data_IF_197529661751
#
_entry.id   IF_197529661751
#
_cell.length_a   1.000
_cell.length_b   1.000
_cell.length_c   1.000
_cell.angle_alpha   90.00
_cell.angle_beta   90.00
_cell.angle_gamma   90.00
#
_symmetry.space_group_name_H-M   'P 1'
#
loop_
_entity.id
_entity.type
_entity.pdbx_description
1 polymer ?
#
# COMPACT_ATOMS: atom_id res chain seq x y z
N UNK A 1 29.15 20.57 33.80
CA UNK A 1 28.74 20.34 32.36
C UNK A 1 28.38 19.12 32.67
N UNK A 2 27.16 19.22 32.18
CA UNK A 2 25.62 18.18 32.37
C UNK A 2 26.10 17.70 30.55
N UNK A 3 26.59 16.27 30.39
CA UNK A 3 26.85 15.29 29.50
C UNK A 3 25.08 14.99 28.47
N UNK A 4 25.56 15.92 27.63
CA UNK A 4 23.78 15.59 27.00
C UNK A 4 23.78 14.08 26.70
N UNK A 5 22.52 13.54 27.87
CA UNK A 5 22.08 12.49 27.65
C UNK A 5 21.15 12.57 26.20
N UNK A 6 21.86 12.30 25.55
CA UNK A 6 21.30 11.86 24.03
C UNK A 6 20.90 10.11 24.19
N UNK A 7 19.23 10.58 25.18
CA UNK A 7 18.59 9.36 24.43
C UNK A 7 18.13 8.90 23.15
N UNK A 8 19.06 7.91 22.53
CA UNK A 8 19.37 7.59 21.35
C UNK A 8 17.79 6.62 21.85
N UNK A 9 16.50 6.91 21.16
CA UNK A 9 15.29 6.75 21.41
C UNK A 9 15.46 5.23 20.37
N UNK A 10 15.63 4.57 20.82
CA UNK A 10 15.60 3.29 19.83
C UNK A 10 14.35 3.04 18.81
N UNK A 11 14.19 3.54 17.79
CA UNK A 11 13.41 3.31 16.74
C UNK A 11 13.27 2.13 16.06
N UNK A 12 12.20 2.01 16.66
CA UNK A 12 11.84 0.10 16.30
C UNK A 12 11.15 0.35 14.76
N UNK A 13 11.55 -0.81 14.03
CA UNK A 13 11.39 -1.30 12.50
C UNK A 13 10.87 -2.51 12.46
N UNK A 14 9.45 -1.94 11.26
CA UNK A 14 9.42 -3.52 10.60
C UNK A 14 9.05 -3.36 9.37
N UNK A 15 9.28 -4.29 8.45
CA UNK A 15 9.45 -4.22 7.20
C UNK A 15 8.04 -5.30 6.26
N UNK A 16 7.20 -5.12 6.06
CA UNK A 16 6.69 -6.02 5.02
C UNK A 16 6.80 -5.75 3.70
N UNK A 17 6.57 -7.60 3.08
CA UNK A 17 6.86 -7.45 1.68
C UNK A 17 5.41 -8.31 1.22
N UNK A 18 4.27 -7.65 0.68
CA UNK A 18 3.25 -8.09 -0.13
C UNK A 18 3.47 -8.53 -1.48
N UNK A 19 2.98 -9.70 -1.96
CA UNK A 19 3.32 -9.81 -3.54
C UNK A 19 1.82 -10.03 -3.89
N UNK A 20 1.77 -9.75 -4.91
CA UNK A 20 0.69 -9.74 -6.01
C UNK A 20 0.28 -10.59 -7.03
N UNK A 21 -0.72 -11.16 -7.39
CA UNK A 21 -0.68 -11.99 -8.55
C UNK A 21 -0.03 -11.39 -10.20
N UNK A 22 -0.39 -9.77 -10.22
CA UNK A 22 0.07 -8.93 -11.08
C UNK A 22 0.81 -7.72 -10.65
N UNK A 23 1.38 -7.36 -11.65
CA UNK A 23 2.34 -6.20 -11.08
C UNK A 23 0.91 -4.70 -11.25
N UNK A 24 -0.06 -4.99 -12.17
CA UNK A 24 -0.66 -4.20 -12.49
C UNK A 24 -1.91 -4.38 -11.10
N UNK A 25 -2.30 -5.33 -10.66
CA UNK A 25 -2.37 -5.24 -9.26
C UNK A 25 -2.08 -4.22 -7.80
N UNK A 26 -0.72 -4.78 -8.12
CA UNK A 26 0.61 -4.38 -7.12
C UNK A 26 0.16 -2.61 -7.43
N UNK A 27 0.54 -2.32 -8.40
CA UNK A 27 0.15 -0.66 -8.41
C UNK A 27 -1.01 -0.25 -8.75
N UNK A 28 -2.18 -0.95 -8.80
CA UNK A 28 -3.41 -0.40 -8.04
C UNK A 28 -3.28 -0.22 -6.90
N UNK A 29 -2.95 -1.60 -5.90
CA UNK A 29 -2.83 -1.48 -4.38
C UNK A 29 -1.88 -0.56 -4.38
N UNK A 30 -0.75 -0.10 -4.71
CA UNK A 30 -0.27 0.88 -4.19
C UNK A 30 -0.47 1.84 -4.25
N UNK A 31 -0.91 2.60 -5.25
CA UNK A 31 -1.75 3.85 -5.68
C UNK A 31 -3.36 4.45 -4.52
N UNK A 32 -3.54 3.14 -3.93
CA UNK A 32 -4.86 2.91 -2.95
C UNK A 32 -4.06 3.31 -1.52
N UNK A 33 -3.52 2.22 -1.47
CA UNK A 33 -2.31 2.34 0.12
C UNK A 33 -1.42 3.34 0.44
N UNK A 34 -1.07 4.32 -0.52
CA UNK A 34 -0.41 5.44 -0.05
C UNK A 34 -1.19 6.79 -0.47
N UNK A 35 -2.42 6.67 -0.39
CA UNK A 35 -3.10 7.97 -0.79
C UNK A 35 -3.43 8.92 1.16
N UNK A 36 -3.21 8.02 1.96
CA UNK A 36 -3.21 8.77 3.36
C UNK A 36 -1.72 8.81 3.97
N UNK A 37 -0.98 10.68 3.82
CA UNK A 37 0.37 10.54 5.24
C UNK A 37 -0.94 10.55 6.74
N UNK A 38 -0.41 9.31 6.77
CA UNK A 38 -0.62 9.65 8.19
C UNK A 38 -0.71 10.52 8.94
N UNK A 39 -1.86 11.27 9.73
CA UNK A 39 -1.29 13.00 10.37
C UNK A 39 -0.14 12.92 11.04
N UNK A 40 0.24 13.71 11.39
CA UNK A 40 1.71 13.76 11.75
C UNK A 40 1.54 13.68 13.12
N UNK A 41 0.07 13.57 13.82
CA UNK A 41 0.39 12.97 15.41
C UNK A 41 0.21 11.70 15.62
N UNK A 42 0.59 10.64 14.37
CA UNK A 42 0.69 9.52 14.55
C UNK A 42 2.23 8.99 14.26
N UNK A 43 2.40 8.98 15.76
CA UNK A 43 4.13 8.71 16.28
C UNK A 43 5.10 7.25 15.53
N UNK A 44 4.25 7.09 14.30
CA UNK A 44 4.66 5.76 13.24
C UNK A 44 4.83 7.08 11.52
N UNK A 45 6.14 6.54 11.24
CA UNK A 45 6.79 7.31 10.14
C UNK A 45 6.18 5.95 9.18
N UNK A 46 5.65 5.70 8.14
CA UNK A 46 5.06 4.79 6.83
C UNK A 46 5.99 5.13 5.60
N UNK A 47 6.85 4.60 5.30
CA UNK A 47 7.21 4.43 3.82
C UNK A 47 6.62 3.55 3.25
N UNK A 48 6.08 3.73 2.02
CA UNK A 48 5.31 2.42 0.92
C UNK A 48 6.15 2.42 -0.52
N UNK A 49 6.65 1.31 -1.21
CA UNK A 49 7.30 1.69 -2.22
C UNK A 49 6.73 -0.01 -3.01
N UNK A 50 6.64 0.18 -4.45
CA UNK A 50 6.16 -1.03 -5.29
C UNK A 50 7.53 -1.26 -6.11
N UNK A 51 7.72 -2.55 -5.92
CA UNK A 51 8.51 -3.65 -6.54
C UNK A 51 8.02 -4.14 -7.46
N UNK A 52 8.13 -3.91 -8.82
CA UNK A 52 7.55 -5.08 -9.86
C UNK A 52 5.63 -5.35 -9.40
N UNK A 53 5.67 -6.92 -8.71
CA UNK A 53 4.64 -7.48 -8.91
C UNK A 53 4.28 -7.10 -6.76
N UNK A 54 5.23 -6.68 -6.38
CA UNK A 54 5.13 -6.43 -4.85
C UNK A 54 5.09 -5.26 -4.23
N UNK A 55 4.94 -5.32 -3.05
CA UNK A 55 4.55 -3.68 -2.23
C UNK A 55 5.53 -4.53 -1.15
N UNK A 56 6.74 -3.05 -0.78
CA UNK A 56 7.47 -3.00 0.11
C UNK A 56 7.00 -1.90 1.11
N UNK A 57 6.74 -2.07 2.19
CA UNK A 57 6.46 -1.35 3.28
C UNK A 57 7.13 -1.49 4.66
N UNK A 58 7.66 0.01 5.13
CA UNK A 58 8.64 -0.13 6.28
C UNK A 58 7.45 1.09 7.09
N UNK A 59 7.00 0.91 8.20
CA UNK A 59 6.94 1.25 9.89
C UNK A 59 8.14 1.24 10.66
N UNK A 60 8.09 2.81 11.19
CA UNK A 60 9.62 3.43 12.28
C UNK A 60 8.69 3.56 13.26
N UNK A 61 8.57 3.57 14.16
CA UNK A 61 8.48 3.92 15.64
C UNK A 61 9.10 3.96 16.66
N UNK A 62 9.42 4.81 17.75
CA UNK A 62 9.32 4.99 19.16
C UNK A 62 9.20 3.85 19.93
N UNK A 63 8.06 3.46 19.91
CA UNK A 63 7.58 2.03 20.50
C UNK A 63 7.02 1.04 19.54
N UNK A 64 7.17 -0.09 20.07
CA UNK A 64 6.67 -1.22 19.08
C UNK A 64 5.17 -1.41 19.04
N UNK A 65 4.69 -0.81 20.45
CA UNK A 65 2.58 -0.42 20.26
C UNK A 65 2.14 0.06 19.18
N UNK A 66 2.69 1.14 18.92
CA UNK A 66 2.30 2.00 17.76
C UNK A 66 2.84 1.45 16.37
N UNK A 67 3.83 0.73 15.74
CA UNK A 67 3.96 -0.25 14.95
C UNK A 67 2.80 -1.11 14.73
N UNK A 68 2.29 -1.82 16.11
CA UNK A 68 1.76 -3.00 15.85
C UNK A 68 0.39 -2.18 15.57
N UNK A 69 -0.43 -1.53 15.91
CA UNK A 69 -1.66 -0.62 15.63
C UNK A 69 -1.53 0.12 14.01
N UNK A 70 -0.41 0.65 13.45
CA UNK A 70 -0.46 0.92 12.44
C UNK A 70 -0.19 -0.32 11.14
N UNK A 71 0.11 -1.27 11.82
CA UNK A 71 0.32 -2.66 10.62
C UNK A 71 -1.35 -3.37 10.57
N UNK A 72 -1.73 -3.20 11.85
CA UNK A 72 -3.14 -3.40 11.76
C UNK A 72 -4.22 -2.19 11.03
N UNK A 73 -3.95 -1.33 11.06
CA UNK A 73 -4.69 -0.21 10.26
C UNK A 73 -4.31 -0.75 8.85
N UNK A 74 -3.21 -0.94 8.15
CA UNK A 74 -2.47 -0.69 7.06
C UNK A 74 -3.41 -2.34 6.62
N UNK A 75 -3.03 -3.31 6.99
CA UNK A 75 -4.00 -5.04 6.86
C UNK A 75 -5.58 -4.12 6.86
N UNK A 76 -6.35 -4.07 7.41
CA UNK A 76 -7.26 -3.09 7.07
C UNK A 76 -7.71 -2.62 5.64
N UNK A 77 -7.12 -1.53 5.32
CA UNK A 77 -6.93 -1.23 4.06
C UNK A 77 -6.45 -2.28 2.93
N UNK A 78 -5.84 -2.94 3.36
CA UNK A 78 -5.11 -3.92 2.28
C UNK A 78 -6.34 -4.72 1.87
N UNK A 79 -7.09 -5.45 2.99
CA UNK A 79 -7.55 -6.20 2.35
C UNK A 79 -8.95 -5.64 2.08
N UNK A 80 -9.61 -4.89 2.19
CA UNK A 80 -10.42 -3.79 1.60
C UNK A 80 -10.17 -3.67 0.18
N UNK A 81 -9.02 -2.78 -0.06
CA UNK A 81 -8.10 -2.69 -1.63
C UNK A 81 -8.63 -4.43 -1.93
N UNK A 82 -7.80 -5.40 -1.84
CA UNK A 82 -8.03 -6.24 -2.58
C UNK A 82 -9.10 -7.23 -2.81
N UNK A 83 -10.12 -7.04 -1.77
CA UNK A 83 -11.46 -7.19 -1.89
C UNK A 83 -12.02 -6.37 -3.19
N UNK A 84 -11.99 -5.20 -3.08
CA UNK A 84 -12.10 -4.25 -4.28
C UNK A 84 -11.80 -4.70 -5.66
N UNK A 85 -10.66 -5.37 -5.83
CA UNK A 85 -10.23 -5.44 -6.81
C UNK A 85 -10.34 -6.82 -7.78
N UNK A 86 -11.07 -7.93 -6.36
CA UNK A 86 -11.49 -9.07 -6.57
C UNK A 86 -12.92 -8.79 -7.46
N UNK A 87 -13.74 -8.04 -6.78
CA UNK A 87 -14.74 -7.71 -7.23
C UNK A 87 -15.06 -7.05 -8.55
N UNK A 88 -14.01 -6.07 -8.89
CA UNK A 88 -14.71 -5.21 -10.11
C UNK A 88 -13.06 -5.26 -10.88
N UNK A 89 -12.01 -5.70 -10.53
CA UNK A 89 -11.28 -5.98 -11.84
C UNK A 89 -11.62 -7.18 -13.36
N UNK A 90 -12.82 -6.01 -13.91
CA UNK A 90 -13.69 -6.66 -15.40
C UNK A 90 -11.64 -6.89 -15.85
N UNK A 91 -11.93 -8.43 -16.33
CA UNK A 91 -10.68 -8.90 -17.54
C UNK A 91 -11.30 -8.03 -18.66
N UNK A 92 -9.78 -7.06 -19.05
CA UNK A 92 -10.06 -6.47 -20.31
C UNK A 92 -11.45 -7.28 -21.70
N UNK A 93 -12.11 -6.37 -21.70
CA UNK A 93 -13.21 -7.22 -22.58
C UNK A 93 -12.55 -7.39 -24.10
N UNK A 94 -11.55 -8.22 -24.26
CA UNK A 94 -11.07 -8.39 -25.66
C UNK A 94 -12.04 -8.40 -26.76
N UNK A 95 -13.14 -8.86 -26.54
CA UNK A 95 -14.37 -8.20 -27.51
C UNK A 95 -15.21 -7.47 -27.55
N UNK A 96 -15.00 -6.32 -26.78
CA UNK A 96 -15.80 -5.14 -26.75
C UNK A 96 -15.65 -4.58 -28.57
N UNK A 97 -16.67 -4.85 -28.88
CA UNK A 97 -17.18 -5.19 -30.50
C UNK A 97 -16.85 -4.52 -31.10
N UNK A 98 -15.81 -4.35 -32.41
CA UNK A 98 -15.63 -3.64 -33.23
C UNK A 98 -16.86 -3.29 -34.51
N UNK A 99 -18.27 -2.74 -34.08
CA UNK A 99 -19.26 -2.68 -35.12
C UNK A 99 -18.81 -1.80 -35.97
N UNK A 100 -17.78 -2.31 -36.96
CA UNK A 100 -17.34 -1.22 -38.23
C UNK A 100 -18.83 -0.91 -38.99
N UNK A 101 -19.51 0.25 -38.82
CA UNK A 101 -20.80 0.12 -39.61
C UNK A 101 -20.18 0.36 -41.18
N UNK A 102 -20.78 -0.91 -41.53
CA UNK A 102 -20.86 -1.20 -42.82
C UNK A 102 -22.02 -0.47 -43.43
N UNK A 103 -21.82 0.70 -44.06
CA UNK A 103 -22.74 1.48 -44.82
C UNK A 103 -22.59 0.90 -46.34
N UNK A 104 -23.41 -0.05 -47.00
CA UNK A 104 -23.40 -0.50 -48.07
C UNK A 104 -25.00 0.27 -49.25
N UNK A 105 -24.52 0.94 -50.25
CA UNK A 105 -24.63 1.62 -51.14
C UNK A 105 -26.50 1.18 -51.12
#
# INVERSE_FOLDING_TARGET
MPLDNEKVAKDTEATLIIPFASERHAEIAYRVLNVDQEPRRNFVQKDIRLIGDSIEVIFKAGQVKNIRTAINSFFEALLLCTDTIKEFDVAPDINAGTHASSNTP
#
